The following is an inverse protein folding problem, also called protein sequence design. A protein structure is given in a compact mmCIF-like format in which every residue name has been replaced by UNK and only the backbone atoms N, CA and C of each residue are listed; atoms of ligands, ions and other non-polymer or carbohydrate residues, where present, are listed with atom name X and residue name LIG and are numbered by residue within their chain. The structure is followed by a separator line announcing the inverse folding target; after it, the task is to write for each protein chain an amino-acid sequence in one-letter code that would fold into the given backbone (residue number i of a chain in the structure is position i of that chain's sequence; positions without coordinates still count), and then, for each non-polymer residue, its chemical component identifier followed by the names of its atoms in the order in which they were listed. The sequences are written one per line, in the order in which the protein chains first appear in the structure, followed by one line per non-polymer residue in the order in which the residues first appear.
data_IF_569765174622
#
_entry.id   IF_569765174622
#
_cell.length_a   1.000
_cell.length_b   1.000
_cell.length_c   1.000
_cell.angle_alpha   90.00
_cell.angle_beta   90.00
_cell.angle_gamma   90.00
#
_symmetry.space_group_name_H-M   'P 1'
#
loop_
_entity.id
_entity.type
_entity.pdbx_description
1 polymer ?
#
# COMPACT_ATOMS: atom_id res chain seq x y z
N UNK A 1 13.54 7.45 -4.49
CA UNK A 1 14.84 7.67 -3.66
C UNK A 1 14.77 6.40 -2.91
N UNK A 2 16.15 5.85 -1.76
CA UNK A 2 16.17 4.73 -1.48
C UNK A 2 16.26 5.77 0.13
N UNK A 3 15.95 5.59 0.72
CA UNK A 3 16.15 6.07 2.46
C UNK A 3 16.01 4.75 3.64
N UNK A 4 16.57 5.27 4.36
CA UNK A 4 16.45 4.05 5.81
C UNK A 4 15.44 4.97 6.91
N UNK A 5 14.79 5.79 6.63
CA UNK A 5 13.34 6.15 7.34
C UNK A 5 12.78 6.82 6.15
N UNK A 6 11.61 7.00 6.36
CA UNK A 6 10.39 7.93 5.67
C UNK A 6 10.49 9.25 6.53
N UNK A 7 10.98 10.30 5.79
CA UNK A 7 10.56 11.79 5.91
C UNK A 7 9.97 12.50 5.33
N UNK A 8 9.54 13.33 6.01
CA UNK A 8 8.62 14.24 5.31
C UNK A 8 9.17 14.99 3.76
N UNK A 9 10.05 15.87 4.54
CA UNK A 9 10.88 16.37 3.47
C UNK A 9 11.37 15.98 1.84
N UNK A 10 11.70 14.85 1.67
CA UNK A 10 11.57 14.25 0.42
C UNK A 10 10.15 13.97 0.12
N UNK A 11 9.30 13.55 0.70
CA UNK A 11 7.55 13.46 -0.09
C UNK A 11 7.40 14.69 -0.60
N UNK A 12 7.77 15.96 0.46
CA UNK A 12 7.44 17.12 -0.32
C UNK A 12 8.30 17.83 -1.47
N UNK A 13 9.53 17.05 -1.57
CA UNK A 13 10.51 17.52 -2.86
C UNK A 13 10.33 16.55 -3.65
N UNK A 14 9.38 15.46 -3.54
CA UNK A 14 8.65 14.51 -4.76
C UNK A 14 7.21 14.53 -5.64
N UNK A 15 6.91 16.02 -4.89
CA UNK A 15 5.67 16.20 -5.07
C UNK A 15 4.25 15.72 -4.72
N UNK A 16 4.60 15.04 -3.48
CA UNK A 16 3.49 14.46 -2.57
C UNK A 16 2.70 12.97 -3.30
N UNK A 17 3.51 12.28 -3.26
CA UNK A 17 2.54 11.09 -4.33
C UNK A 17 1.60 10.51 -3.39
N UNK A 18 0.76 10.60 -4.06
CA UNK A 18 -0.31 10.00 -3.70
C UNK A 18 -0.66 8.68 -3.96
N UNK A 19 -1.34 7.70 -3.09
CA UNK A 19 -1.87 6.05 -3.12
C UNK A 19 -3.13 6.31 -3.14
N UNK A 20 -3.45 4.98 -4.02
CA UNK A 20 -4.76 4.53 -4.27
C UNK A 20 -5.58 3.95 -3.02
N UNK A 21 -4.51 3.07 -2.42
CA UNK A 21 -4.64 2.15 -1.24
C UNK A 21 -5.52 2.54 -0.23
N UNK A 22 -6.40 3.94 0.37
CA UNK A 22 -7.33 4.13 0.77
C UNK A 22 -9.00 4.01 -0.12
N UNK A 23 -8.51 4.42 -1.13
CA UNK A 23 -9.90 3.79 -1.86
C UNK A 23 -10.61 2.46 -2.00
N UNK A 24 -9.15 1.60 -2.04
CA UNK A 24 -9.17 0.26 -2.23
C UNK A 24 -9.65 -0.66 -0.89
N UNK A 25 -9.34 0.22 0.08
CA UNK A 25 -9.64 -0.40 1.82
C UNK A 25 -11.40 -0.26 1.70
N UNK A 26 -11.27 1.30 1.23
CA UNK A 26 -13.10 2.53 1.70
C UNK A 26 -14.12 1.28 0.97
N UNK A 27 -13.45 0.39 -0.54
CA UNK A 27 -14.32 -0.81 -1.48
C UNK A 27 -14.33 -1.68 -0.92
N UNK A 28 -13.96 -2.37 -0.32
CA UNK A 28 -13.87 -4.22 0.45
C UNK A 28 -13.43 -4.11 1.80
N UNK A 29 -13.84 -2.62 2.60
CA UNK A 29 -14.78 -2.33 3.59
C UNK A 29 -16.10 -2.57 3.58
N UNK A 30 -16.84 -1.59 2.43
CA UNK A 30 -18.30 -1.52 2.06
C UNK A 30 -18.49 -2.77 1.85
N UNK A 31 -18.21 -3.85 1.07
CA UNK A 31 -18.18 -4.66 0.64
C UNK A 31 -18.57 -5.30 1.82
N UNK A 32 -17.43 -5.77 2.55
CA UNK A 32 -17.39 -6.41 4.24
C UNK A 32 -18.91 -6.60 4.70
N UNK A 33 -19.03 -4.90 4.75
CA UNK A 33 -20.39 -4.27 5.59
C UNK A 33 -21.83 -4.98 4.87
N UNK A 34 -21.66 -4.52 3.60
CA UNK A 34 -22.77 -5.52 2.55
C UNK A 34 -23.11 -7.05 3.05
N UNK A 35 -21.71 -7.60 3.08
CA UNK A 35 -21.85 -9.22 3.23
C UNK A 35 -22.32 -9.25 4.71
N UNK A 36 -21.44 -8.73 5.94
CA UNK A 36 -21.97 -8.69 6.85
C UNK A 36 -23.93 -8.67 7.50
N UNK A 37 -24.25 -7.66 6.97
CA UNK A 37 -25.67 -7.80 6.51
C UNK A 37 -26.53 -8.48 6.27
N UNK A 38 -26.01 -9.50 4.84
CA UNK A 38 -26.69 -9.64 4.12
C UNK A 38 -26.79 -11.11 4.81
N UNK A 39 -25.31 -11.83 4.78
CA UNK A 39 -25.52 -13.29 4.74
C UNK A 39 -26.04 -13.57 6.65
N UNK A 40 -26.36 -13.04 7.58
CA UNK A 40 -27.48 -13.08 8.72
C UNK A 40 -28.67 -12.88 8.31
N UNK A 41 -29.17 -11.38 7.64
CA UNK A 41 -30.16 -11.61 7.03
C UNK A 41 -31.37 -12.87 6.39
N UNK A 42 -29.91 -13.07 5.17
CA UNK A 42 -30.19 -14.68 4.45
C UNK A 42 -30.65 -15.37 5.14
N UNK A 43 -29.96 -15.91 6.05
CA UNK A 43 -29.83 -17.08 6.76
C UNK A 43 -31.13 -17.29 8.07
N UNK A 44 -31.47 -15.91 8.46
CA UNK A 44 -32.84 -16.10 9.06
C UNK A 44 -34.09 -15.74 8.29
N UNK A 45 -33.82 -15.68 6.96
CA UNK A 45 -35.15 -15.82 6.07
C UNK A 45 -35.18 -16.97 6.03
N UNK A 46 -33.62 -17.74 5.29
CA UNK A 46 -34.11 -19.14 5.27
C UNK A 46 -34.66 -20.21 6.32
N UNK A 47 -34.50 -19.93 7.53
CA UNK A 47 -34.45 -20.74 8.66
C UNK A 47 -34.72 -20.00 9.68
N UNK A 48 -36.31 -19.82 9.39
CA UNK A 48 -36.84 -18.82 10.74
C UNK A 48 -36.99 -19.79 12.11
N UNK A 49 -35.70 -19.45 13.26
CA UNK A 49 -36.26 -19.53 14.22
C UNK A 49 -35.95 -18.85 15.42
N UNK A 50 -37.88 -18.47 15.66
CA UNK A 50 -38.39 -17.38 17.00
C UNK A 50 -37.49 -18.22 18.27
N UNK A 51 -36.62 -16.93 18.46
CA UNK A 51 -35.57 -17.11 19.99
C UNK A 51 -36.07 -15.55 20.21
N UNK A 52 -36.79 -15.90 21.96
CA UNK A 52 -37.15 -14.90 22.44
C UNK A 52 -37.76 -13.76 22.21
N UNK A 53 -38.56 -13.65 21.38
CA UNK A 53 -40.08 -13.41 20.78
C UNK A 53 -39.46 -12.18 20.30
N UNK A 54 -38.14 -12.36 19.33
CA UNK A 54 -37.04 -11.51 18.94
C UNK A 54 -37.41 -11.13 17.46
N UNK A 55 -37.53 -9.86 16.78
CA UNK A 55 -37.94 -10.01 15.13
C UNK A 55 -36.71 -10.77 14.23
N UNK A 56 -37.37 -11.54 13.63
CA UNK A 56 -36.47 -12.23 12.64
C UNK A 56 -35.18 -11.38 12.02
N UNK A 57 -35.14 -10.15 11.84
CA UNK A 57 -34.67 -9.27 11.59
C UNK A 57 -34.14 -8.34 12.49
N UNK A 58 -33.30 -8.72 13.92
CA UNK A 58 -32.75 -8.45 14.68
C UNK A 58 -31.59 -7.28 14.15
N UNK A 59 -31.62 -6.47 13.72
CA UNK A 59 -30.59 -5.23 13.46
C UNK A 59 -29.63 -4.97 14.19
N UNK A 60 -29.71 -5.17 15.97
CA UNK A 60 -28.84 -4.88 16.80
C UNK A 60 -27.39 -5.94 16.58
N UNK A 61 -27.73 -7.20 16.67
CA UNK A 61 -27.24 -8.57 16.92
C UNK A 61 -25.48 -8.26 15.64
N UNK A 62 -26.57 -7.85 14.43
CA UNK A 62 -26.22 -8.13 12.96
C UNK A 62 -25.20 -7.32 12.78
N UNK A 63 -25.33 -5.94 13.71
CA UNK A 63 -24.43 -4.93 13.57
C UNK A 63 -22.58 -5.61 14.33
N UNK A 64 -22.56 -6.91 15.44
CA UNK A 64 -21.57 -6.65 15.49
C UNK A 64 -20.95 -7.95 14.80
N UNK A 65 -21.94 -8.86 13.72
CA UNK A 65 -21.42 -9.26 12.34
C UNK A 65 -20.38 -8.44 11.52
N UNK A 66 -21.56 -7.85 11.11
CA UNK A 66 -21.39 -6.92 10.08
C UNK A 66 -20.04 -5.84 10.56
N UNK A 67 -19.97 -5.48 11.74
CA UNK A 67 -18.48 -4.65 12.03
C UNK A 67 -17.19 -5.66 12.04
N UNK A 68 -17.21 -7.10 12.31
CA UNK A 68 -16.07 -7.89 12.44
C UNK A 68 -16.00 -8.40 10.91
N UNK A 69 -16.90 -8.41 10.12
CA UNK A 69 -16.27 -8.55 8.62
C UNK A 69 -16.18 -7.19 8.21
N UNK A 70 -16.53 -6.31 8.17
CA UNK A 70 -15.93 -5.03 7.36
C UNK A 70 -14.12 -4.73 7.82
N UNK A 71 -13.97 -5.25 8.87
CA UNK A 71 -12.53 -4.80 9.98
C UNK A 71 -11.59 -6.00 8.89
N UNK A 72 -12.54 -7.26 8.66
CA UNK A 72 -11.78 -8.26 8.04
C UNK A 72 -11.65 -8.17 6.84
N UNK A 73 -12.67 -7.94 5.83
CA UNK A 73 -12.56 -8.08 4.68
C UNK A 73 -11.44 -6.59 4.54
N UNK A 74 -11.83 -5.23 4.92
CA UNK A 74 -11.01 -3.83 4.87
C UNK A 74 -9.32 -4.78 4.91
N UNK A 75 -8.78 -5.49 6.07
CA UNK A 75 -7.36 -5.75 6.54
C UNK A 75 -6.80 -6.37 5.29
N UNK A 76 -7.89 -7.68 4.88
CA UNK A 76 -7.23 -8.71 3.91
C UNK A 76 -7.12 -8.08 2.64
N UNK A 77 -7.62 -7.22 2.34
CA UNK A 77 -7.78 -6.54 0.74
C UNK A 77 -6.41 -5.51 1.16
N UNK A 78 -6.28 -5.22 1.90
CA UNK A 78 -5.57 -4.04 2.38
C UNK A 78 -4.31 -4.47 2.25
N UNK A 79 -3.67 -5.82 2.87
CA UNK A 79 -2.57 -6.12 2.69
C UNK A 79 -2.44 -7.10 1.63
N UNK A 80 -3.23 -7.42 1.02
CA UNK A 80 -3.02 -8.01 -0.69
C UNK A 80 -2.67 -7.06 -1.51
N UNK A 81 -3.29 -5.50 -1.56
CA UNK A 81 -3.15 -4.82 -2.42
C UNK A 81 -1.90 -4.16 -2.37
N UNK A 82 -1.40 -4.18 -1.11
CA UNK A 82 -0.13 -3.93 -0.71
C UNK A 82 0.99 -4.56 -0.88
N UNK A 83 0.61 -5.87 -1.20
CA UNK A 83 1.37 -6.60 -1.54
C UNK A 83 1.66 -6.61 -2.91
N UNK A 84 0.37 -6.56 -3.79
CA UNK A 84 0.08 -6.60 -5.22
C UNK A 84 0.89 -5.05 -5.92
N UNK A 85 0.30 -4.14 -5.44
CA UNK A 85 0.80 -2.58 -5.65
C UNK A 85 2.57 -2.85 -5.78
N UNK A 86 3.27 -3.04 -4.36
CA UNK A 86 4.54 -3.06 -4.47
C UNK A 86 5.34 -4.23 -5.33
N UNK A 87 4.76 -5.27 -5.85
CA UNK A 87 5.34 -6.20 -7.01
C UNK A 87 5.09 -5.57 -8.08
N UNK A 88 4.21 -4.82 -8.68
CA UNK A 88 3.63 -4.07 -9.77
C UNK A 88 4.79 -2.91 -9.95
N UNK A 89 5.21 -2.20 -8.36
CA UNK A 89 5.99 -1.05 -8.86
C UNK A 89 7.66 -2.02 -9.02
N UNK A 90 7.91 -2.86 -7.78
CA UNK A 90 9.31 -3.63 -8.28
C UNK A 90 9.48 -4.02 -9.57
N UNK A 91 8.26 -4.38 -10.87
CA UNK A 91 9.02 -5.20 -12.00
C UNK A 91 8.61 -3.70 -13.08
N UNK A 92 7.87 -2.71 -12.62
CA UNK A 92 8.09 -1.59 -13.16
C UNK A 92 9.05 -0.63 -13.33
N UNK A 93 9.72 -0.67 -11.72
CA UNK A 93 10.71 0.01 -11.71
C UNK A 93 11.74 -1.12 -10.69
N UNK A 94 12.59 -1.56 -11.38
CA UNK A 94 13.79 -2.63 -10.77
C UNK A 94 14.79 -1.75 -10.09
N UNK A 95 15.10 -2.15 -8.91
CA UNK A 95 15.94 -1.94 -7.95
C UNK A 95 17.49 -1.94 -9.20
N UNK A 96 18.13 -1.02 -9.50
CA UNK A 96 19.67 -1.44 -9.69
C UNK A 96 20.57 -2.19 -9.16
N UNK A 97 21.26 -3.46 -9.38
CA UNK A 97 21.99 -4.34 -8.52
C UNK A 97 23.36 -3.49 -8.07
N UNK A 98 23.33 -2.40 -8.30
CA UNK A 98 24.85 -1.69 -7.48
C UNK A 98 23.94 -1.30 -6.12
N UNK A 99 22.73 -0.81 -6.55
CA UNK A 99 21.94 -0.31 -4.86
C UNK A 99 21.47 -1.54 -3.83
N UNK A 100 21.13 -2.66 -4.51
CA UNK A 100 20.98 -3.91 -4.14
C UNK A 100 21.55 -4.67 -3.12
N UNK A 101 23.49 -4.30 -3.83
CA UNK A 101 24.31 -4.68 -3.29
C UNK A 101 24.76 -3.77 -1.69
N UNK A 102 24.06 -2.92 -1.91
CA UNK A 102 24.87 -1.83 -0.78
C UNK A 102 24.25 -1.71 0.04
N UNK A 103 24.37 -2.43 1.64
CA UNK A 103 23.91 -2.63 2.72
C UNK A 103 23.84 -0.95 3.60
N UNK A 104 24.59 -0.13 3.26
CA UNK A 104 24.50 0.97 3.84
C UNK A 104 23.29 1.81 4.10
N UNK A 105 22.52 1.58 2.51
CA UNK A 105 21.40 2.37 2.67
C UNK A 105 20.11 2.17 3.72
N UNK A 106 20.43 0.97 4.65
CA UNK A 106 19.29 0.78 5.13
C UNK A 106 19.86 1.46 6.67
N UNK A 107 20.66 2.18 6.73
CA UNK A 107 21.55 2.37 8.18
C UNK A 107 21.51 3.47 8.07
N UNK A 108 22.28 4.59 7.13
CA UNK A 108 22.81 5.38 7.45
C UNK A 108 22.89 6.61 6.09
N UNK A 109 22.83 6.08 4.90
CA UNK A 109 23.01 6.43 4.12
C UNK A 109 21.68 6.98 2.65
N UNK A 110 21.76 7.47 2.28
CA UNK A 110 20.39 7.86 1.43
C UNK A 110 20.90 7.41 -0.16
N UNK A 111 20.21 6.96 -0.74
CA UNK A 111 20.10 6.73 -2.43
C UNK A 111 19.31 7.45 -3.03
N UNK A 112 20.12 8.15 -4.24
CA UNK A 112 18.93 8.37 -5.49
C UNK A 112 19.55 7.72 -6.60
N UNK A 113 18.17 7.15 -7.26
CA UNK A 113 18.20 6.30 -8.73
C UNK A 113 17.60 7.36 -9.17
N UNK A 114 18.60 8.16 -10.51
CA UNK A 114 17.96 8.20 -11.74
C UNK A 114 18.22 7.56 -12.71
N UNK A 115 16.99 7.46 -13.92
CA UNK A 115 17.04 6.83 -14.65
C UNK A 115 17.27 7.70 -16.25
N UNK A 116 18.38 7.76 -16.58
CA UNK A 116 18.78 8.85 -17.81
C UNK A 116 18.61 7.84 -19.08
N UNK A 117 18.77 8.73 -20.21
CA UNK A 117 19.23 8.44 -21.72
C UNK A 117 20.47 8.25 -21.50
N UNK A 118 21.94 7.74 -22.16
CA UNK A 118 22.88 7.60 -22.34
C UNK A 118 23.67 8.91 -22.57
N UNK A 119 22.76 9.40 -23.45
CA UNK A 119 23.41 11.03 -24.04
C UNK A 119 22.99 12.26 -22.63
N UNK A 120 22.35 11.47 -21.31
CA UNK A 120 22.48 12.96 -20.53
C UNK A 120 23.12 12.14 -19.18
N UNK A 121 24.20 11.34 -19.44
CA UNK A 121 24.72 10.91 -18.73
C UNK A 121 25.55 11.52 -17.20
N UNK A 122 26.47 11.90 -18.44
CA UNK A 122 27.16 13.37 -17.76
C UNK A 122 27.01 14.23 -17.34
N UNK A 123 25.90 15.03 -18.08
CA UNK A 123 24.79 15.62 -16.70
C UNK A 123 24.75 15.69 -15.80
N UNK A 124 23.80 14.70 -15.71
CA UNK A 124 23.24 13.98 -14.46
C UNK A 124 24.36 13.58 -13.57
N UNK A 125 25.62 13.26 -13.50
CA UNK A 125 27.00 12.95 -12.94
C UNK A 125 27.63 13.85 -12.43
N UNK A 126 27.41 14.91 -13.43
CA UNK A 126 27.97 16.69 -12.85
C UNK A 126 26.66 17.12 -11.83
N UNK A 127 25.99 17.28 -11.99
CA UNK A 127 24.72 17.82 -11.02
C UNK A 127 24.60 16.99 -9.52
N UNK A 128 24.94 15.50 -9.34
CA UNK A 128 24.58 14.95 -8.32
C UNK A 128 26.32 14.87 -7.90
N UNK A 129 27.32 15.33 -8.31
CA UNK A 129 28.54 15.55 -7.83
C UNK A 129 28.90 17.00 -7.37
N UNK A 130 27.84 18.16 -7.85
CA UNK A 130 28.06 19.54 -7.77
C UNK A 130 27.12 19.67 -6.15
N UNK A 131 25.44 18.70 -6.25
CA UNK A 131 24.75 18.53 -5.53
C UNK A 131 25.35 17.61 -3.78
N UNK A 132 26.72 17.50 -3.82
CA UNK A 132 27.76 16.57 -2.45
C UNK A 132 27.03 15.07 -2.38
N UNK A 133 27.08 14.70 -3.83
CA UNK A 133 26.90 13.49 -4.00
C UNK A 133 28.42 12.32 -3.62
N UNK A 134 28.38 11.56 -2.35
CA UNK A 134 29.51 11.21 -1.89
C UNK A 134 29.75 10.02 -2.83
N UNK A 135 29.16 9.03 -3.49
CA UNK A 135 29.57 8.26 -4.53
C UNK A 135 28.49 8.19 -5.88
N UNK A 136 28.96 8.18 -6.85
CA UNK A 136 28.28 7.93 -7.90
C UNK A 136 28.22 6.55 -9.03
N UNK A 137 27.83 6.19 -8.96
CA UNK A 137 27.67 4.45 -9.89
C UNK A 137 27.01 4.77 -10.96
N UNK A 138 27.45 4.13 -12.03
CA UNK A 138 26.66 4.06 -13.32
C UNK A 138 26.69 2.84 -13.57
N UNK A 139 24.96 2.36 -14.15
CA UNK A 139 24.94 1.16 -14.43
C UNK A 139 23.96 1.13 -15.69
N UNK A 140 24.77 0.06 -16.87
CA UNK A 140 24.03 0.34 -18.11
C UNK A 140 23.00 -1.10 -17.73
#
# INVERSE_FOLDING_TARGET
VISPCPRHEIDHALGNPTTILPWIALFFGALGCFIGYSFPAWTASDWVLPVSGKPILAIPPYTIIGFELTILFTTIFTLVSIAMLGIIDSFRFPIPRAAKKYPRFQRDRFGVVVRCDAEKLEQFETIMKNNGAEEVHVEK
#
